data_IF_380787449179
#
_entry.id   IF_380787449179
#
_cell.length_a   1.000
_cell.length_b   1.000
_cell.length_c   1.000
_cell.angle_alpha   90.00
_cell.angle_beta   90.00
_cell.angle_gamma   90.00
#
_symmetry.space_group_name_H-M   'P 1'
#
loop_
_entity.id
_entity.type
_entity.pdbx_description
1 polymer ?
#
# COMPACT_ATOMS: atom_id res chain seq x y z
N UNK A 1 1.63 -12.43 6.02
CA UNK A 1 3.38 -12.91 6.36
C UNK A 1 3.91 -12.54 5.15
N UNK A 2 5.19 -11.85 5.43
CA UNK A 2 6.42 -11.71 4.51
C UNK A 2 7.71 -12.17 4.21
N UNK A 3 7.92 -12.73 3.47
CA UNK A 3 9.27 -13.50 4.10
C UNK A 3 10.10 -13.11 4.12
N UNK A 4 11.27 -13.34 5.04
CA UNK A 4 12.49 -12.87 5.84
C UNK A 4 12.33 -12.95 7.18
N UNK A 5 13.55 -12.47 7.69
CA UNK A 5 13.48 -11.89 8.97
C UNK A 5 13.20 -9.83 9.18
N UNK A 6 13.19 -9.57 10.49
CA UNK A 6 12.86 -8.54 10.68
C UNK A 6 14.62 -7.50 9.92
N UNK A 7 14.12 -6.31 9.10
CA UNK A 7 15.37 -5.48 8.64
C UNK A 7 15.90 -6.35 7.31
N UNK A 8 15.35 -7.11 6.49
CA UNK A 8 15.96 -7.74 5.20
C UNK A 8 15.32 -6.70 4.37
N UNK A 9 16.00 -6.56 3.11
CA UNK A 9 15.35 -5.71 1.99
C UNK A 9 14.35 -6.88 1.31
N UNK A 10 13.24 -6.29 0.87
CA UNK A 10 12.38 -6.98 0.41
C UNK A 10 11.96 -6.04 -1.38
N UNK A 11 11.50 -6.94 -2.45
CA UNK A 11 11.37 -6.39 -2.93
C UNK A 11 9.50 -5.94 -3.64
N UNK A 12 9.00 -5.14 -3.47
CA UNK A 12 7.77 -4.72 -3.95
C UNK A 12 6.91 -4.86 -5.27
N UNK A 13 6.14 -4.71 -6.18
CA UNK A 13 5.70 -4.81 -7.30
C UNK A 13 4.14 -4.88 -7.13
N UNK A 14 3.50 -4.65 -7.79
CA UNK A 14 2.22 -4.40 -8.00
C UNK A 14 1.89 -5.96 -9.09
N UNK A 15 0.85 -6.86 -8.33
CA UNK A 15 0.36 -8.06 -8.70
C UNK A 15 -0.12 -8.29 -10.01
N UNK A 16 0.50 -8.84 -10.94
CA UNK A 16 0.01 -9.05 -12.77
C UNK A 16 -1.42 -9.78 -13.10
N UNK A 17 -1.30 -10.75 -12.12
CA UNK A 17 -2.52 -11.65 -12.04
C UNK A 17 -4.20 -11.08 -11.44
N UNK A 18 -3.85 -10.21 -10.30
CA UNK A 18 -4.25 -9.35 -9.73
C UNK A 18 -4.51 -8.54 -9.55
N UNK A 19 -4.50 -7.47 -10.66
CA UNK A 19 -4.09 -6.13 -10.87
C UNK A 19 -4.84 -5.06 -9.89
N UNK A 20 -4.22 -4.60 -9.23
CA UNK A 20 -4.47 -3.61 -8.50
C UNK A 20 -5.48 -2.49 -9.74
N UNK A 21 -6.90 -1.99 -8.72
CA UNK A 21 -7.16 -0.68 -9.36
C UNK A 21 -6.20 0.45 -10.09
N UNK A 22 -6.73 0.72 -11.55
CA UNK A 22 -5.84 1.64 -12.07
C UNK A 22 -5.95 3.11 -12.30
N UNK A 23 -7.19 3.11 -11.24
CA UNK A 23 -7.65 4.32 -11.25
C UNK A 23 -7.08 4.89 -10.06
N UNK A 24 -6.66 4.45 -9.07
CA UNK A 24 -5.95 4.64 -7.96
C UNK A 24 -4.48 4.87 -7.83
N UNK A 25 -4.11 4.42 -8.92
CA UNK A 25 -2.59 4.36 -9.02
C UNK A 25 -1.82 5.38 -9.79
N UNK A 26 -0.86 5.95 -9.11
CA UNK A 26 -0.05 6.81 -9.67
C UNK A 26 0.83 6.78 -10.79
N UNK A 27 0.72 7.03 -12.00
CA UNK A 27 1.90 6.60 -13.07
C UNK A 27 2.44 7.66 -13.89
N UNK A 28 3.52 7.79 -14.07
CA UNK A 28 4.58 5.93 -13.78
C UNK A 28 4.82 5.94 -12.77
N UNK A 29 4.80 6.98 -11.59
CA UNK A 29 4.90 6.70 -10.55
C UNK A 29 4.38 8.59 -9.35
N UNK A 30 4.06 8.21 -8.25
CA UNK A 30 3.67 9.40 -7.24
C UNK A 30 5.29 10.66 -7.72
N UNK A 31 4.54 11.43 -7.64
CA UNK A 31 5.56 13.22 -8.03
C UNK A 31 5.11 13.96 -7.08
N UNK A 32 5.27 14.08 -6.02
CA UNK A 32 5.35 15.46 -4.89
C UNK A 32 4.90 16.21 -5.44
N UNK A 33 4.03 17.33 -5.48
CA UNK A 33 4.03 18.83 -5.58
C UNK A 33 4.81 19.59 -4.50
N UNK A 34 5.28 20.32 -5.91
CA UNK A 34 6.96 22.10 -5.06
C UNK A 34 5.96 21.81 -3.43
N UNK A 35 5.38 22.05 -3.45
CA UNK A 35 4.63 23.28 -2.06
C UNK A 35 4.54 21.89 -0.87
N UNK A 36 4.33 20.57 -1.36
CA UNK A 36 4.43 19.19 -0.60
C UNK A 36 5.57 19.76 0.55
N UNK A 37 5.08 19.67 2.00
CA UNK A 37 6.01 19.62 2.77
C UNK A 37 5.74 18.22 3.68
N UNK A 38 6.47 17.54 3.41
CA UNK A 38 7.18 16.07 3.94
C UNK A 38 6.98 16.05 5.66
N UNK A 39 7.39 17.04 6.07
CA UNK A 39 7.62 17.12 7.71
C UNK A 39 6.49 17.25 8.23
N UNK A 40 5.28 17.58 7.34
CA UNK A 40 3.67 18.11 8.36
C UNK A 40 2.69 16.99 8.14
N UNK A 41 2.93 15.78 6.76
CA UNK A 41 2.13 15.20 6.26
C UNK A 41 1.47 13.71 7.21
N UNK A 42 0.93 13.26 6.99
CA UNK A 42 0.19 12.13 7.99
C UNK A 42 0.49 10.73 7.27
N UNK A 43 0.78 9.47 7.88
CA UNK A 43 0.89 8.61 7.52
C UNK A 43 -0.49 8.84 6.47
N UNK A 44 -0.33 8.27 5.18
CA UNK A 44 -1.78 7.24 4.21
C UNK A 44 -1.90 5.99 5.24
N UNK A 45 -3.29 6.11 6.25
CA UNK A 45 -3.68 4.68 6.35
C UNK A 45 -4.91 3.90 5.29
N UNK A 46 -4.62 2.87 5.26
CA UNK A 46 -5.42 1.64 4.63
C UNK A 46 -6.66 1.46 5.21
N UNK A 47 -7.98 2.00 4.44
CA UNK A 47 -9.35 0.83 5.40
C UNK A 47 -8.53 -0.37 5.38
N UNK A 48 -8.91 -0.80 6.71
CA UNK A 48 -9.09 -2.26 6.79
C UNK A 48 -10.43 -3.10 6.87
N UNK A 49 -11.48 -2.26 6.64
CA UNK A 49 -12.34 -2.77 6.66
C UNK A 49 -13.15 -2.92 8.39
N UNK A 50 -14.34 -3.04 8.38
CA UNK A 50 -15.02 -3.39 9.74
C UNK A 50 -15.23 -4.82 10.13
N UNK A 51 -14.58 -5.67 9.18
CA UNK A 51 -14.85 -6.92 10.11
C UNK A 51 -13.47 -7.48 9.23
N UNK A 52 -12.92 -8.22 10.18
CA UNK A 52 -11.65 -9.11 10.02
C UNK A 52 -11.98 -10.46 9.25
N UNK A 53 -11.39 -10.36 7.71
CA UNK A 53 -11.81 -11.43 6.73
C UNK A 53 -11.37 -12.84 6.79
N UNK A 54 -10.88 -12.79 8.31
CA UNK A 54 -10.76 -14.51 9.07
C UNK A 54 -11.72 -14.61 9.64
N UNK A 55 -12.75 -13.51 10.16
CA UNK A 55 -13.85 -13.94 11.23
C UNK A 55 -15.01 -14.01 10.15
N UNK A 56 -15.00 -14.24 8.70
CA UNK A 56 -16.47 -14.36 8.32
C UNK A 56 -16.46 -15.78 7.89
N UNK A 57 -15.65 -17.36 8.44
CA UNK A 57 -15.65 -18.34 7.87
C UNK A 57 -16.75 -19.08 8.58
N UNK A 58 -17.91 -19.30 7.86
CA UNK A 58 -18.87 -20.83 8.20
C UNK A 58 -18.32 -21.73 6.66
#
# INVERSE_FOLDING_TARGET
>A
QVPGAEGNFVLIKDAYYKKPDISKLPFPTYLAPEDEDPSVLEPLVADLGEVDPFMLAE
#
